data_IF_559290509800
#
_entry.id   IF_559290509800
#
_cell.length_a   1.000
_cell.length_b   1.000
_cell.length_c   1.000
_cell.angle_alpha   90.00
_cell.angle_beta   90.00
_cell.angle_gamma   90.00
#
_symmetry.space_group_name_H-M   'P 1'
#
loop_
_entity.id
_entity.type
_entity.pdbx_description
1 polymer ?
#
# COMPACT_ATOMS: atom_id res chain seq x y z
N UNK A 1 7.43 22.40 -4.74
CA UNK A 1 6.59 23.13 -5.35
C UNK A 1 5.31 23.08 -5.25
N UNK A 2 4.48 23.63 -4.39
CA UNK A 2 3.27 23.54 -4.03
C UNK A 2 2.33 23.98 -5.44
N UNK A 3 1.55 23.16 -5.89
CA UNK A 3 0.33 23.19 -6.69
C UNK A 3 -1.02 22.82 -6.35
N UNK A 4 -2.25 23.41 -7.32
CA UNK A 4 -3.60 23.50 -6.48
C UNK A 4 -4.07 21.95 -7.42
N UNK A 5 -4.28 21.00 -6.98
CA UNK A 5 -5.25 20.13 -7.34
C UNK A 5 -6.55 19.64 -6.91
N UNK A 6 -7.25 18.59 -7.98
CA UNK A 6 -8.88 18.08 -6.94
C UNK A 6 -8.35 16.99 -6.69
N UNK A 7 -8.91 16.76 -5.03
CA UNK A 7 -8.80 15.67 -4.50
C UNK A 7 -9.72 14.62 -5.27
N UNK A 8 -9.06 13.02 -5.54
CA UNK A 8 -9.85 12.44 -5.77
C UNK A 8 -10.46 11.36 -5.19
N UNK A 9 -11.18 12.20 -3.74
CA UNK A 9 -12.28 11.35 -3.32
C UNK A 9 -13.57 12.00 -2.87
N UNK A 10 -12.82 13.48 -2.39
CA UNK A 10 -14.34 14.81 -2.69
C UNK A 10 -14.20 15.82 -3.53
N UNK A 11 -13.48 15.83 -4.43
CA UNK A 11 -13.34 16.20 -5.48
C UNK A 11 -12.66 18.10 -5.58
N UNK A 12 -12.84 18.17 -4.09
CA UNK A 12 -12.26 19.65 -3.71
C UNK A 12 -10.96 20.17 -3.90
N UNK A 13 -10.91 21.56 -4.71
CA UNK A 13 -9.24 21.95 -4.61
C UNK A 13 -8.41 22.00 -3.42
N UNK A 14 -7.53 21.26 -3.06
CA UNK A 14 -6.53 21.48 -2.42
C UNK A 14 -5.43 21.94 -2.82
N UNK A 15 -4.05 22.85 -1.80
CA UNK A 15 -3.05 22.76 -2.14
C UNK A 15 -1.70 21.28 -1.72
N UNK A 16 -1.48 20.75 -2.61
CA UNK A 16 -1.16 19.81 -2.69
C UNK A 16 0.53 19.73 -3.01
N UNK A 17 1.59 19.22 -2.16
CA UNK A 17 2.60 18.65 -2.06
C UNK A 17 3.36 18.21 -3.07
N UNK A 18 2.49 17.06 -4.04
CA UNK A 18 2.77 16.41 -4.72
C UNK A 18 3.10 14.55 -4.06
N UNK A 19 2.34 14.52 -2.39
CA UNK A 19 3.30 13.20 -2.08
C UNK A 19 1.47 12.42 -1.57
N UNK A 20 0.82 13.42 -1.77
CA UNK A 20 -1.05 12.31 -1.77
C UNK A 20 -1.62 13.17 -2.49
N UNK A 21 -2.33 12.40 -3.03
CA UNK A 21 -3.19 12.68 -4.54
C UNK A 21 -4.66 13.34 -3.66
N UNK A 22 -4.62 13.27 -2.71
CA UNK A 22 -5.76 13.45 -1.77
C UNK A 22 -6.23 14.94 -0.52
N UNK A 23 -6.84 15.91 -0.36
CA UNK A 23 -7.28 16.71 -0.02
C UNK A 23 -6.86 16.22 2.01
N UNK A 24 -6.56 17.42 2.62
CA UNK A 24 -5.78 16.94 4.05
C UNK A 24 -7.22 16.14 4.86
N UNK A 25 -8.45 16.80 4.54
CA UNK A 25 -9.89 16.20 5.36
C UNK A 25 -9.88 14.67 4.79
N UNK A 26 -9.94 14.49 4.12
CA UNK A 26 -9.55 12.81 3.16
C UNK A 26 -9.02 12.23 3.93
N UNK A 27 -7.67 12.94 3.66
CA UNK A 27 -6.59 12.18 4.71
C UNK A 27 -6.49 11.79 5.94
N UNK A 28 -7.27 12.63 6.47
CA UNK A 28 -7.66 12.43 7.93
C UNK A 28 -8.31 11.28 8.36
N UNK A 29 -9.46 11.53 7.86
CA UNK A 29 -10.66 10.02 7.01
C UNK A 29 -9.82 8.95 7.01
N UNK A 30 -8.99 9.27 6.19
CA UNK A 30 -8.19 7.92 6.12
C UNK A 30 -7.51 7.44 6.92
N UNK A 31 -6.64 8.00 7.54
CA UNK A 31 -5.71 7.58 9.07
C UNK A 31 -6.81 6.75 9.66
N UNK A 32 -8.08 8.02 10.18
CA UNK A 32 -8.85 7.58 11.23
C UNK A 32 -9.71 5.65 10.74
N UNK A 33 -9.95 5.83 9.38
CA UNK A 33 -10.51 4.72 9.03
C UNK A 33 -9.59 3.48 9.27
N UNK A 34 -7.91 3.76 9.10
CA UNK A 34 -7.12 2.52 9.09
C UNK A 34 -6.47 2.46 10.74
N UNK A 35 -6.80 3.44 11.51
CA UNK A 35 -6.14 3.12 12.84
C UNK A 35 -7.73 2.45 13.47
N UNK A 36 -9.08 2.84 13.13
CA UNK A 36 -9.73 1.81 13.77
C UNK A 36 -9.75 -0.12 12.80
N UNK A 37 -9.21 -0.39 11.98
CA UNK A 37 -8.81 -1.36 11.22
C UNK A 37 -7.92 -2.19 12.38
N UNK A 38 -6.85 -0.93 12.53
CA UNK A 38 -5.49 -1.59 13.51
C UNK A 38 -5.88 -2.04 14.86
N UNK A 39 -6.66 -1.33 15.97
CA UNK A 39 -7.23 -1.60 16.90
C UNK A 39 -8.52 -2.40 16.73
N UNK A 40 -8.94 -2.77 16.00
CA UNK A 40 -9.62 -4.54 15.38
C UNK A 40 -8.88 -5.46 15.38
N UNK A 41 -7.90 -5.32 14.74
CA UNK A 41 -7.02 -6.19 14.18
C UNK A 41 -5.81 -6.77 15.66
N UNK A 42 -5.58 -5.87 16.34
CA UNK A 42 -4.89 -6.04 17.87
C UNK A 42 -6.09 -7.16 18.62
N UNK A 43 -7.22 -6.39 18.57
CA UNK A 43 -8.48 -7.49 19.60
C UNK A 43 -8.31 -9.05 18.98
N UNK A 44 -8.92 -8.69 17.70
CA UNK A 44 -9.28 -9.75 17.08
C UNK A 44 -8.12 -10.63 15.74
N UNK A 45 -7.02 -10.78 16.52
CA UNK A 45 -5.88 -11.35 15.13
C UNK A 45 -6.56 -12.84 14.20
N UNK A 46 -6.11 -12.58 13.24
CA UNK A 46 -6.51 -13.05 12.53
C UNK A 46 -7.80 -13.47 12.16
N UNK A 47 -8.57 -12.13 11.99
CA UNK A 47 -9.81 -11.65 11.59
C UNK A 47 -10.05 -11.75 10.05
N UNK A 48 -11.02 -12.42 9.38
CA UNK A 48 -11.23 -12.69 7.76
C UNK A 48 -11.28 -11.23 7.67
N UNK A 49 -11.33 -10.47 6.30
CA UNK A 49 -11.34 -9.30 5.48
C UNK A 49 -13.07 -9.10 5.25
N UNK A 50 -13.80 -9.92 5.14
CA UNK A 50 -14.99 -9.81 5.04
C UNK A 50 -16.01 -9.20 6.79
N UNK A 51 -15.06 -9.74 7.31
CA UNK A 51 -15.81 -9.97 8.95
C UNK A 51 -15.03 -8.43 9.15
N UNK A 52 -13.87 -8.32 9.15
CA UNK A 52 -13.51 -6.72 9.15
C UNK A 52 -14.29 -5.71 8.29
N UNK A 53 -14.59 -6.07 7.15
CA UNK A 53 -15.27 -5.01 6.36
C UNK A 53 -16.70 -4.96 6.67
N UNK A 54 -17.64 -5.82 7.25
CA UNK A 54 -18.77 -5.64 8.46
C UNK A 54 -18.99 -4.90 9.52
N UNK A 55 -17.89 -5.55 10.52
CA UNK A 55 -17.55 -4.84 11.74
C UNK A 55 -17.35 -3.63 11.58
N UNK A 56 -16.39 -2.87 10.97
CA UNK A 56 -16.08 -1.76 10.83
C UNK A 56 -17.00 -0.67 9.69
N UNK A 57 -18.12 -1.86 9.15
CA UNK A 57 -18.85 -0.82 7.82
C UNK A 57 -17.46 -0.56 6.57
N UNK A 58 -16.57 -1.07 6.34
CA UNK A 58 -15.63 -0.48 5.71
C UNK A 58 -15.57 -1.49 4.07
N UNK A 59 -15.93 -0.65 3.29
CA UNK A 59 -15.58 -1.58 1.59
C UNK A 59 -14.54 -2.50 1.74
N UNK A 60 -14.52 -3.65 1.50
CA UNK A 60 -13.42 -4.42 0.51
C UNK A 60 -12.28 -3.87 -0.27
N UNK A 61 -12.71 -3.15 -1.25
CA UNK A 61 -11.99 -2.05 -2.04
C UNK A 61 -11.14 -1.39 -1.09
N UNK A 62 -11.40 -0.68 -0.29
CA UNK A 62 -10.43 -0.04 0.67
C UNK A 62 -10.21 -0.72 1.36
N UNK A 63 -10.11 -1.98 2.25
CA UNK A 63 -9.12 -2.74 2.35
C UNK A 63 -8.13 -3.24 1.45
N UNK A 64 -8.83 -3.74 0.41
CA UNK A 64 -7.86 -4.07 -0.57
C UNK A 64 -6.86 -2.93 -0.84
N UNK A 65 -7.15 -1.96 -0.76
CA UNK A 65 -5.95 -0.69 -0.99
C UNK A 65 -4.98 -0.62 -0.12
N UNK A 66 -5.44 -0.80 1.03
CA UNK A 66 -4.49 -0.57 2.69
C UNK A 66 -3.51 -2.10 2.64
N UNK A 67 -4.37 -3.13 1.85
CA UNK A 67 -3.01 -4.33 1.93
C UNK A 67 -1.86 -3.95 0.39
N UNK A 68 -2.69 -3.00 -0.70
CA UNK A 68 -1.70 -2.92 -1.93
C UNK A 68 -0.83 -2.11 -1.53
N UNK A 69 -0.81 -1.11 -0.59
CA UNK A 69 -0.19 0.08 -0.24
C UNK A 69 0.64 -0.69 1.01
N UNK A 70 0.60 -1.61 0.84
CA UNK A 70 1.34 -2.31 2.28
C UNK A 70 1.11 -1.69 4.06
N UNK A 71 0.47 -1.36 4.01
CA UNK A 71 -0.07 -1.00 4.86
C UNK A 71 -0.99 -2.29 6.15
N UNK A 72 -1.14 -3.15 5.07
CA UNK A 72 -2.09 -4.30 5.65
C UNK A 72 -1.08 -5.53 5.36
N UNK A 73 -1.37 -6.76 6.14
CA UNK A 73 -0.56 -8.05 5.52
C UNK A 73 -1.74 -9.11 5.71
N UNK A 74 -1.61 -9.74 4.77
CA UNK A 74 -2.81 -11.12 4.71
C UNK A 74 -1.70 -12.02 5.60
N UNK A 75 -1.88 -13.04 6.39
CA UNK A 75 -1.04 -13.85 7.56
C UNK A 75 -0.89 -14.82 6.47
N UNK A 76 -1.98 -15.38 5.63
CA UNK A 76 -2.16 -16.63 4.88
C UNK A 76 -1.54 -16.34 3.20
N UNK A 77 -0.59 -17.30 2.82
CA UNK A 77 0.52 -17.26 1.91
C UNK A 77 -0.03 -17.47 0.19
N UNK A 78 -1.06 -18.02 0.66
CA UNK A 78 -1.89 -19.10 -0.71
C UNK A 78 -3.43 -18.30 -0.63
N UNK A 79 -3.80 -17.05 -0.20
CA UNK A 79 -4.90 -16.30 -0.82
C UNK A 79 -5.10 -16.01 -1.93
N UNK A 80 -6.00 -16.20 -2.20
CA UNK A 80 -6.67 -15.66 -3.47
C UNK A 80 -7.54 -14.57 -3.78
N UNK A 81 -7.07 -13.74 -2.59
CA UNK A 81 -7.82 -12.35 -2.73
C UNK A 81 -6.38 -11.14 -3.24
N UNK A 82 -5.63 -11.32 -2.83
CA UNK A 82 -4.09 -10.47 -3.20
C UNK A 82 -3.26 -11.14 -4.10
N UNK A 83 -3.54 -10.97 -5.59
CA UNK A 83 -2.57 -11.10 -6.71
C UNK A 83 -1.80 -10.22 -7.18
N UNK A 84 -0.61 -11.11 -7.60
CA UNK A 84 0.53 -10.14 -8.09
C UNK A 84 0.30 -9.38 -8.94
N UNK A 85 0.51 -8.40 -9.99
CA UNK A 85 -0.54 -7.62 -11.07
C UNK A 85 0.75 -7.98 -12.24
N UNK A 86 1.53 -8.23 -12.56
CA UNK A 86 2.56 -9.17 -13.43
C UNK A 86 2.57 -10.50 -13.84
N UNK A 87 2.69 -11.35 -12.80
CA UNK A 87 2.29 -12.99 -12.61
C UNK A 87 1.04 -13.31 -12.09
N UNK A 88 -0.01 -12.49 -11.41
CA UNK A 88 -0.71 -13.24 -11.09
C UNK A 88 -0.44 -14.34 -9.71
N UNK A 89 0.77 -14.51 -9.24
CA UNK A 89 0.67 -14.95 -7.95
C UNK A 89 0.11 -14.84 -6.82
N UNK A 90 -0.34 -15.12 -5.58
CA UNK A 90 -0.47 -14.80 -4.57
C UNK A 90 0.54 -14.22 -3.94
N UNK A 91 0.24 -13.09 -3.39
CA UNK A 91 0.94 -11.99 -2.21
C UNK A 91 0.29 -11.92 -0.94
N UNK A 92 0.66 -10.78 -0.12
CA UNK A 92 0.61 -10.98 1.50
C UNK A 92 0.21 -9.70 1.51
N UNK A 93 0.67 -8.44 0.74
CA UNK A 93 0.67 -7.52 0.50
C UNK A 93 1.45 -6.69 -0.53
N UNK A 94 1.19 -5.46 -0.95
CA UNK A 94 1.92 -5.12 -1.88
C UNK A 94 1.17 -5.03 -3.42
N UNK A 95 2.26 -4.63 -4.87
CA UNK A 95 1.62 -4.52 -5.70
C UNK A 95 2.10 -6.07 -6.96
N UNK A 96 3.29 -6.20 -6.45
CA UNK A 96 4.00 -7.34 -7.00
C UNK A 96 4.63 -7.96 -5.95
N UNK A 97 4.78 -9.25 -6.78
CA UNK A 97 5.78 -10.78 -5.65
C UNK A 97 7.10 -10.00 -5.89
N UNK A 98 7.96 -11.10 -4.86
CA UNK A 98 9.37 -10.35 -4.59
C UNK A 98 9.53 -10.63 -5.92
N UNK A 99 9.90 -11.92 -6.57
CA UNK A 99 10.58 -12.19 -7.89
C UNK A 99 9.97 -11.35 -9.02
N UNK A 100 8.78 -10.76 -8.84
CA UNK A 100 8.83 -9.77 -9.81
C UNK A 100 9.08 -8.37 -9.71
N UNK A 101 8.99 -8.00 -8.44
CA UNK A 101 10.10 -6.62 -8.19
C UNK A 101 11.40 -6.76 -8.46
N UNK A 102 12.56 -8.14 -7.98
CA UNK A 102 13.45 -8.68 -8.65
C UNK A 102 14.06 -8.09 -10.16
N UNK A 103 12.97 -8.95 -11.28
CA UNK A 103 12.91 -8.81 -12.19
C UNK A 103 12.84 -7.25 -12.71
N UNK A 104 12.09 -6.42 -12.18
CA UNK A 104 11.67 -5.03 -12.49
C UNK A 104 13.12 -4.24 -12.04
N UNK A 105 14.09 -4.67 -11.04
CA UNK A 105 15.42 -4.09 -10.69
C UNK A 105 16.39 -4.41 -11.61
N UNK A 106 16.32 -5.52 -12.09
CA UNK A 106 16.95 -6.35 -12.76
C UNK A 106 17.44 -5.33 -14.65
N UNK A 107 16.25 -5.33 -15.24
CA UNK A 107 15.68 -4.68 -16.47
C UNK A 107 15.85 -3.37 -16.15
N UNK A 108 15.70 -2.49 -15.09
CA UNK A 108 16.25 -0.99 -14.70
C UNK A 108 17.91 -1.03 -14.77
N UNK A 109 18.63 -2.13 -14.38
CA UNK A 109 19.55 -1.48 -14.33
C UNK A 109 20.37 -2.51 -15.96
N UNK A 110 19.78 -3.28 -16.16
CA UNK A 110 20.27 -3.22 -17.95
C UNK A 110 20.14 -2.45 -18.70
N UNK A 111 18.73 -1.16 -18.40
CA UNK A 111 18.20 -0.25 -19.27
C UNK A 111 19.51 0.75 -19.13
N UNK A 112 19.78 1.21 -18.28
CA UNK A 112 20.46 2.03 -17.76
C UNK A 112 22.35 1.70 -17.78
N UNK A 113 22.39 0.55 -18.80
CA UNK A 113 24.49 0.69 -18.79
C UNK A 113 24.73 1.60 -19.87
N UNK A 114 24.64 3.04 -20.01
CA UNK A 114 24.41 3.91 -20.52
C UNK A 114 25.48 5.21 -20.09
N UNK A 115 25.36 5.18 -18.71
CA UNK A 115 26.15 6.05 -18.06
C UNK A 115 25.66 5.46 -16.44
N UNK A 116 26.90 5.23 -15.40
CA UNK A 116 26.97 4.48 -14.71
C UNK A 116 26.70 5.76 -13.21
N UNK A 117 25.88 6.39 -12.30
CA UNK A 117 25.87 6.99 -11.37
C UNK A 117 25.66 5.59 -10.25
N UNK A 118 26.23 5.21 -9.24
CA UNK A 118 26.04 4.22 -8.47
C UNK A 118 25.48 5.01 -6.99
N UNK A 119 23.88 4.56 -7.36
CA UNK A 119 22.72 5.22 -6.14
C UNK A 119 23.71 3.72 -4.83
N UNK A 120 24.43 4.63 -4.31
CA UNK A 120 25.43 4.25 -2.96
C UNK A 120 24.43 4.56 -1.69
N UNK A 121 23.17 4.27 -2.07
CA UNK A 121 22.09 4.71 -0.86
C UNK A 121 21.31 3.68 -0.22
N UNK A 122 21.96 2.85 0.76
CA UNK A 122 21.88 1.88 1.46
C UNK A 122 20.06 2.13 2.03
N UNK A 123 18.91 1.99 1.75
CA UNK A 123 17.75 2.03 2.26
C UNK A 123 17.78 0.68 3.07
N UNK A 124 17.55 0.69 4.32
CA UNK A 124 17.15 -0.36 5.28
C UNK A 124 15.73 -0.18 5.48
N UNK A 125 14.92 -0.65 5.14
CA UNK A 125 13.32 -1.32 5.10
C UNK A 125 13.51 -1.78 6.54
N UNK A 126 13.25 -0.85 7.49
CA UNK A 126 12.49 -1.16 8.90
C UNK A 126 11.16 -1.52 8.84
N UNK A 127 10.48 -2.76 8.95
CA UNK A 127 9.23 -3.17 9.24
C UNK A 127 8.56 -2.60 10.42
N UNK A 128 7.96 -1.88 10.04
CA UNK A 128 6.76 -2.20 11.39
C UNK A 128 5.94 -3.27 11.68
N UNK A 129 6.79 -4.24 12.15
CA UNK A 129 6.20 -5.37 12.27
C UNK A 129 6.99 -5.41 13.26
N UNK A 130 7.17 -5.16 14.97
CA UNK A 130 7.81 -5.43 16.44
C UNK A 130 6.77 -4.89 17.14
N UNK A 131 6.55 -5.70 18.28
CA UNK A 131 6.81 -7.06 19.23
C UNK A 131 6.16 -6.80 20.21
#
# INVERSE_FOLDING_TARGET
>A
MLHLENCKICGTLFTSNGMFDICPYCKKQDDEVFERIREYLEQYPNSNILEVALNLDISVRRIKRYLRECRLQIVEKDNTFLLCKKCGQSIQSGEYCDSCIDNLYHDYKVAYKGRIVPVKEKFHYLPFINR
#
